data_IF_826163069747
#
_entry.id   IF_826163069747
#
_cell.length_a   1.000
_cell.length_b   1.000
_cell.length_c   1.000
_cell.angle_alpha   90.00
_cell.angle_beta   90.00
_cell.angle_gamma   90.00
#
_symmetry.space_group_name_H-M   'P 1'
#
loop_
_entity.id
_entity.type
_entity.pdbx_description
1 polymer ?
#
# COMPACT_ATOMS: atom_id res chain seq x y z
N UNK A 1 -12.70 17.62 2.86
CA UNK A 1 -11.90 16.57 1.78
C UNK A 1 -10.88 16.82 1.46
N UNK A 2 -9.69 16.20 1.65
CA UNK A 2 -8.47 16.17 1.35
C UNK A 2 -8.53 15.31 -0.48
N UNK A 3 -7.62 16.51 -0.90
CA UNK A 3 -7.10 15.53 -2.69
C UNK A 3 -6.83 14.61 -2.77
N UNK A 4 -7.35 14.04 -3.92
CA UNK A 4 -7.02 12.44 -4.05
C UNK A 4 -5.81 12.24 -4.28
N UNK A 5 -4.50 12.84 -4.04
CA UNK A 5 -3.21 12.92 -4.43
C UNK A 5 -3.18 13.15 -2.38
N UNK A 6 -3.84 13.73 -2.05
CA UNK A 6 -3.23 13.34 -0.40
C UNK A 6 -3.95 12.52 0.41
N UNK A 7 -4.85 11.33 0.06
CA UNK A 7 -5.17 9.83 0.72
C UNK A 7 -4.21 8.91 -0.49
N UNK A 8 -3.90 9.53 -1.71
CA UNK A 8 -2.60 8.63 -2.21
C UNK A 8 -1.42 8.60 -1.86
N UNK A 9 -0.60 9.86 -0.68
CA UNK A 9 0.23 9.73 -0.04
C UNK A 9 0.21 9.19 1.28
N UNK A 10 -1.21 9.15 1.88
CA UNK A 10 -1.57 8.62 2.75
C UNK A 10 -1.38 6.48 2.88
N UNK A 11 -2.17 6.21 1.77
CA UNK A 11 -2.31 5.23 0.92
C UNK A 11 -0.71 4.22 0.96
N UNK A 12 -0.12 5.68 0.61
CA UNK A 12 1.45 4.99 -0.09
C UNK A 12 2.42 4.96 1.81
N UNK A 13 1.88 5.68 2.42
CA UNK A 13 2.50 5.74 4.11
C UNK A 13 2.33 4.12 4.58
N UNK A 14 0.66 3.79 4.34
CA UNK A 14 0.16 2.47 4.81
C UNK A 14 1.16 1.49 4.26
N UNK A 15 1.13 1.23 3.10
CA UNK A 15 1.63 0.70 2.22
C UNK A 15 3.20 -0.47 2.43
N UNK A 16 3.91 1.17 2.91
CA UNK A 16 5.29 1.11 3.50
C UNK A 16 5.13 0.42 4.89
N UNK A 17 4.48 0.56 5.63
CA UNK A 17 4.45 0.43 7.15
C UNK A 17 3.92 -1.26 6.84
N UNK A 18 3.14 -1.54 5.77
CA UNK A 18 2.82 -3.10 5.45
C UNK A 18 4.04 -3.93 5.11
N UNK A 19 4.85 -3.25 4.54
CA UNK A 19 6.18 -4.11 3.85
C UNK A 19 7.30 -4.09 5.07
N UNK A 20 7.24 -3.08 5.55
CA UNK A 20 8.37 -2.79 6.61
C UNK A 20 7.85 -3.97 8.09
N UNK A 21 6.75 -4.20 8.47
CA UNK A 21 6.25 -5.32 8.97
C UNK A 21 5.97 -6.57 8.75
N UNK A 22 6.29 -7.14 7.28
CA UNK A 22 6.72 -8.17 6.61
C UNK A 22 7.77 -8.28 5.94
N UNK A 23 8.79 -7.35 6.36
CA UNK A 23 10.14 -7.56 6.15
C UNK A 23 10.25 -7.90 4.38
N UNK A 24 9.48 -7.00 3.65
CA UNK A 24 9.11 -6.93 2.17
C UNK A 24 9.97 -6.18 1.63
N UNK A 25 10.71 -5.95 0.86
CA UNK A 25 11.44 -4.97 -0.03
C UNK A 25 10.48 -4.18 -0.70
N UNK A 26 10.42 -2.77 -0.40
CA UNK A 26 9.26 -2.54 -1.08
C UNK A 26 10.01 -0.66 -1.37
N UNK A 27 9.55 -0.40 -2.48
CA UNK A 27 10.19 1.02 -3.01
C UNK A 27 9.43 1.34 -3.69
N UNK A 28 8.44 2.35 -2.99
CA UNK A 28 7.19 2.83 -3.80
C UNK A 28 7.92 3.67 -4.69
N UNK A 29 6.71 3.63 -6.04
CA UNK A 29 7.60 4.54 -6.88
C UNK A 29 6.71 5.88 -6.98
N UNK A 30 7.50 7.40 -7.53
CA UNK A 30 6.61 8.29 -7.79
C UNK A 30 5.62 8.25 -8.70
N UNK A 31 4.63 9.04 -7.93
CA UNK A 31 3.35 8.79 -8.98
C UNK A 31 3.46 10.00 -10.04
N UNK A 32 2.97 9.44 -10.97
CA UNK A 32 3.34 11.11 -11.66
C UNK A 32 1.45 11.39 -12.41
N UNK A 33 1.06 11.00 -11.79
CA UNK A 33 -0.65 11.31 -12.09
C UNK A 33 -1.32 12.59 -12.41
N UNK A 34 -1.78 13.24 -12.75
CA UNK A 34 -1.87 14.79 -13.39
C UNK A 34 -3.96 14.41 -12.76
N UNK A 35 -4.55 14.87 -11.85
CA UNK A 35 -5.71 14.93 -11.54
C UNK A 35 -5.85 14.34 -10.17
N UNK A 36 -7.01 14.40 -10.15
CA UNK A 36 -7.70 13.72 -8.69
C UNK A 36 -7.31 12.16 -8.61
N UNK A 37 -6.73 11.46 -8.45
CA UNK A 37 -6.94 10.21 -7.85
C UNK A 37 -8.47 9.69 -7.18
N UNK A 38 -9.67 9.32 -7.93
CA UNK A 38 -10.80 8.67 -7.58
C UNK A 38 -10.46 7.25 -6.52
N UNK A 39 -9.68 6.92 -6.28
CA UNK A 39 -9.34 5.68 -5.33
C UNK A 39 -7.99 5.07 -5.36
N UNK A 40 -7.06 5.08 -6.60
CA UNK A 40 -6.35 4.71 -6.53
C UNK A 40 -5.38 4.82 -8.52
N UNK A 41 -4.20 5.24 -8.34
CA UNK A 41 -3.06 5.56 -10.14
C UNK A 41 -3.11 3.99 -10.46
N UNK A 42 -2.72 4.09 -11.55
CA UNK A 42 -2.19 2.42 -11.82
C UNK A 42 -0.43 2.18 -11.53
N UNK A 43 0.17 3.11 -11.35
CA UNK A 43 1.37 2.95 -9.86
C UNK A 43 0.91 2.19 -8.68
N UNK A 44 0.13 2.89 -8.02
CA UNK A 44 -0.01 2.29 -7.02
C UNK A 44 -1.01 1.12 -6.94
N UNK A 45 -1.72 0.41 -7.81
CA UNK A 45 -2.30 -0.42 -8.68
C UNK A 45 -0.95 -1.64 -8.39
N UNK A 46 -0.14 -1.50 -9.33
CA UNK A 46 1.55 -1.78 -9.35
C UNK A 46 1.85 -2.09 -8.08
N UNK A 47 1.82 -1.18 -7.54
CA UNK A 47 2.43 -1.32 -6.11
C UNK A 47 1.88 -2.41 -5.11
N UNK A 48 0.56 -2.36 -4.89
CA UNK A 48 -0.46 -3.07 -4.37
C UNK A 48 -0.24 -4.36 -4.49
N UNK A 49 -0.58 -4.72 -6.07
CA UNK A 49 -0.23 -6.58 -6.37
C UNK A 49 1.49 -6.64 -6.31
N UNK A 50 1.87 -5.92 -6.21
CA UNK A 50 3.24 -6.40 -5.54
C UNK A 50 3.57 -6.71 -3.91
N UNK A 51 2.47 -5.82 -3.47
CA UNK A 51 2.86 -6.41 -1.86
C UNK A 51 1.35 -7.86 -1.79
N UNK A 52 0.05 -7.15 -2.28
CA UNK A 52 -0.33 -8.77 -2.40
C UNK A 52 0.37 -10.18 -2.81
N UNK A 53 1.16 -10.13 -3.86
CA UNK A 53 2.06 -11.48 -3.89
C UNK A 53 2.81 -11.96 -2.85
N UNK A 54 3.77 -10.79 -2.56
CA UNK A 54 5.26 -11.05 -1.71
C UNK A 54 3.81 -11.29 -0.12
N UNK A 55 2.85 -11.01 0.59
CA UNK A 55 2.27 -11.23 1.36
C UNK A 55 1.60 -12.66 0.92
N UNK A 56 1.08 -13.15 0.05
CA UNK A 56 0.22 -14.17 -0.41
C UNK A 56 1.55 -15.28 0.01
N UNK A 57 2.84 -15.30 -0.82
CA UNK A 57 3.18 -16.04 -0.72
C UNK A 57 4.37 -16.23 0.85
N UNK A 58 4.14 -15.11 1.71
CA UNK A 58 4.55 -15.67 2.99
C UNK A 58 3.37 -15.83 3.78
N UNK A 59 2.05 -15.98 3.38
CA UNK A 59 1.14 -16.06 4.25
C UNK A 59 0.83 -18.12 3.68
N UNK A 60 1.58 -18.60 2.72
CA UNK A 60 1.33 -20.01 2.67
C UNK A 60 2.55 -20.46 3.86
N UNK A 61 3.76 -20.05 4.58
CA UNK A 61 4.34 -20.21 5.77
C UNK A 61 3.60 -19.77 6.98
N UNK A 62 2.34 -19.51 7.34
CA UNK A 62 1.49 -19.46 8.63
C UNK A 62 1.64 -18.02 9.18
N UNK A 63 1.92 -17.11 8.22
CA UNK A 63 2.32 -15.70 8.83
C UNK A 63 1.35 -15.11 8.49
N UNK A 64 0.28 -14.66 9.42
CA UNK A 64 -1.00 -13.91 9.95
C UNK A 64 -0.31 -12.29 9.74
N UNK A 65 -1.45 -11.66 8.32
CA UNK A 65 -1.21 -10.31 7.49
C UNK A 65 -0.69 -9.68 9.36
N UNK A 66 -0.15 -9.18 9.30
CA UNK A 66 -0.03 -7.86 10.72
C UNK A 66 -0.67 -6.53 10.10
N UNK A 67 -2.28 -6.73 9.88
CA UNK A 67 -2.36 -5.50 9.16
C UNK A 67 -2.35 -4.19 10.55
N UNK A 68 -1.82 -3.49 10.42
CA UNK A 68 -1.56 -2.63 11.78
C UNK A 68 -2.97 -1.89 11.85
N UNK A 69 -4.00 -1.85 13.21
CA UNK A 69 -5.04 -1.34 13.14
C UNK A 69 -5.09 0.13 13.50
N UNK A 70 -5.44 0.09 11.59
CA UNK A 70 -6.55 1.58 11.45
C UNK A 70 -7.79 1.22 11.79
N UNK A 71 -7.63 1.84 13.72
CA UNK A 71 -8.70 2.14 14.39
C UNK A 71 -8.88 3.62 13.84
N UNK A 72 -9.98 3.89 12.97
CA UNK A 72 -11.12 5.41 12.29
C UNK A 72 -12.07 5.46 14.18
N UNK A 73 -11.59 6.09 14.42
CA UNK A 73 -12.56 6.88 15.08
C UNK A 73 -13.52 7.58 14.40
#
# INVERSE_FOLDING_TARGET
MGTGKEVCLILKGIRQKIADANGISYQPKECHHKGDCTGTCPACEEEIRYLERELKARKGNGFGMKVAGIAAG
#
